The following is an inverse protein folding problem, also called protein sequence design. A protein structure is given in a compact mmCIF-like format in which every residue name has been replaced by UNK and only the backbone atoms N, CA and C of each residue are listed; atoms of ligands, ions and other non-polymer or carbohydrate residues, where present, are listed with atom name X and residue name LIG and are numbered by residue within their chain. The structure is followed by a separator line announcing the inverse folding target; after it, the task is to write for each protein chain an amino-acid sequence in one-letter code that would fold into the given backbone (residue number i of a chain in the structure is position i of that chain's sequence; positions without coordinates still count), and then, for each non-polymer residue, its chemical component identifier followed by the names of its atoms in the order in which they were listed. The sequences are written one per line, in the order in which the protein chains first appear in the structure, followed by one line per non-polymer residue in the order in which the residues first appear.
data_IF_289679388790
#
_entry.id   IF_289679388790
#
_cell.length_a   1.000
_cell.length_b   1.000
_cell.length_c   1.000
_cell.angle_alpha   90.00
_cell.angle_beta   90.00
_cell.angle_gamma   90.00
#
_symmetry.space_group_name_H-M   'P 1'
#
loop_
_entity.id
_entity.type
_entity.pdbx_description
1 polymer ?
#
# COMPACT_ATOMS: atom_id res chain seq x y z
N UNK A 1 16.20 -7.77 -4.27
CA UNK A 1 14.67 -7.52 -5.31
C UNK A 1 13.94 -6.66 -4.74
N UNK A 2 13.47 -5.66 -5.42
CA UNK A 2 12.81 -4.40 -5.17
C UNK A 2 11.56 -5.32 -5.95
N UNK A 3 10.52 -5.26 -4.72
CA UNK A 3 8.83 -5.64 -4.96
C UNK A 3 8.06 -4.57 -4.89
N UNK A 4 6.94 -3.94 -5.69
CA UNK A 4 5.95 -3.28 -5.48
C UNK A 4 5.09 -4.42 -5.34
N UNK A 5 3.63 -3.78 -4.29
CA UNK A 5 2.04 -4.62 -3.94
C UNK A 5 0.93 -3.40 -3.98
N UNK A 6 0.00 -4.15 -5.31
CA UNK A 6 -0.76 -2.92 -5.47
C UNK A 6 -2.14 -3.29 -5.00
N UNK A 7 -2.67 -3.09 -4.05
CA UNK A 7 -4.52 -3.36 -3.81
C UNK A 7 -4.96 -2.79 -4.73
N UNK A 8 -6.20 -3.22 -5.36
CA UNK A 8 -6.64 -2.27 -6.31
C UNK A 8 -6.38 -2.34 -7.74
N UNK A 9 -5.59 -3.36 -8.22
CA UNK A 9 -4.52 -3.06 -9.32
C UNK A 9 -5.65 -3.28 -10.50
N UNK A 10 -6.96 -3.54 -10.22
CA UNK A 10 -7.92 -3.74 -11.56
C UNK A 10 -8.50 -2.30 -11.87
N UNK A 11 -8.63 -1.35 -10.56
CA UNK A 11 -9.03 -0.12 -10.47
C UNK A 11 -8.67 0.95 -11.42
N UNK A 12 -9.12 2.31 -11.88
CA UNK A 12 -8.47 3.34 -12.61
C UNK A 12 -7.25 3.55 -12.09
N UNK A 13 -7.07 3.88 -10.65
CA UNK A 13 -5.35 4.59 -10.68
C UNK A 13 -4.91 2.84 -10.39
N UNK A 14 -4.75 1.75 -9.76
CA UNK A 14 -4.52 0.91 -9.43
C UNK A 14 -4.15 0.29 -11.00
N UNK A 15 -4.77 0.46 -11.89
CA UNK A 15 -3.71 -0.18 -13.54
C UNK A 15 -2.74 0.82 -13.74
N UNK A 16 -2.72 2.54 -13.45
CA UNK A 16 -1.92 2.72 -13.94
C UNK A 16 -0.78 2.88 -13.28
N UNK A 17 -0.81 2.36 -12.16
CA UNK A 17 0.18 1.96 -10.96
C UNK A 17 1.41 1.14 -11.85
N UNK A 18 0.49 -0.24 -11.94
CA UNK A 18 0.70 -1.16 -12.43
C UNK A 18 1.36 -0.73 -13.90
N UNK A 19 0.78 -0.06 -14.54
CA UNK A 19 1.28 0.26 -15.96
C UNK A 19 2.60 0.62 -15.78
N UNK A 20 3.07 2.11 -15.17
CA UNK A 20 4.12 2.71 -14.50
C UNK A 20 5.16 1.71 -14.16
N UNK A 21 4.74 1.00 -13.43
CA UNK A 21 5.69 -0.01 -12.05
C UNK A 21 6.53 -0.72 -12.92
N UNK A 22 6.17 -1.54 -13.94
CA UNK A 22 6.48 -2.47 -15.08
C UNK A 22 7.57 -1.96 -15.81
N UNK A 23 7.67 -0.91 -16.16
CA UNK A 23 8.59 -0.21 -16.85
C UNK A 23 9.61 0.66 -15.97
N UNK A 24 9.56 0.25 -14.59
CA UNK A 24 10.93 1.13 -14.38
C UNK A 24 11.62 0.05 -13.86
N UNK A 25 12.99 0.29 -14.01
CA UNK A 25 13.89 -0.82 -13.96
C UNK A 25 14.65 -1.24 -12.94
N UNK A 26 14.38 -0.36 -11.82
CA UNK A 26 15.22 -0.22 -10.75
C UNK A 26 13.59 -1.38 -10.06
N UNK A 27 12.26 -1.76 -10.38
CA UNK A 27 11.21 -2.67 -9.82
C UNK A 27 11.16 -3.86 -10.51
N UNK A 28 11.65 -5.19 -9.47
CA UNK A 28 12.19 -6.47 -10.19
C UNK A 28 10.22 -7.21 -10.27
N UNK A 29 9.48 -6.72 -9.39
CA UNK A 29 8.17 -7.19 -9.36
C UNK A 29 7.17 -6.83 -8.99
N UNK A 30 5.87 -7.13 -9.85
CA UNK A 30 4.85 -5.82 -9.17
C UNK A 30 3.67 -7.20 -9.04
N UNK A 31 3.45 -7.34 -7.70
CA UNK A 31 2.19 -8.12 -7.39
C UNK A 31 1.21 -7.51 -7.34
N UNK A 32 0.21 -7.90 -8.07
CA UNK A 32 -1.24 -7.28 -8.39
C UNK A 32 -2.42 -7.68 -8.15
N UNK A 33 -2.70 -7.37 -6.72
CA UNK A 33 -3.82 -7.79 -6.01
C UNK A 33 -5.13 -7.42 -7.32
N UNK A 34 -5.77 -8.89 -7.31
CA UNK A 34 -7.42 -8.13 -8.40
C UNK A 34 -8.23 -9.31 -7.56
N UNK A 35 -9.51 -9.25 -8.04
CA UNK A 35 -10.40 -10.38 -7.73
C UNK A 35 -10.84 -11.25 -8.67
N UNK A 36 -10.52 -11.39 -9.99
CA UNK A 36 -10.54 -12.51 -11.27
C UNK A 36 -10.10 -13.40 -11.56
N UNK A 37 -11.06 -14.53 -11.19
CA UNK A 37 -10.00 -15.68 -10.76
C UNK A 37 -9.46 -16.32 -12.24
N UNK A 38 -9.43 -15.96 -13.02
CA UNK A 38 -8.70 -16.25 -14.29
C UNK A 38 -7.70 -15.12 -14.83
N UNK A 39 -6.61 -15.11 -14.30
CA UNK A 39 -5.58 -13.92 -14.51
C UNK A 39 -4.46 -14.65 -15.22
N UNK A 40 -4.49 -13.96 -16.75
CA UNK A 40 -3.53 -14.83 -17.92
C UNK A 40 -3.06 -13.68 -18.29
N UNK A 41 -1.95 -13.61 -19.17
CA UNK A 41 -1.66 -12.55 -20.15
C UNK A 41 -2.01 -12.07 -21.41
N UNK A 42 -3.08 -13.18 -21.80
CA UNK A 42 -4.19 -12.90 -22.62
C UNK A 42 -4.96 -12.07 -21.95
N UNK A 43 -5.30 -11.57 -20.77
CA UNK A 43 -6.20 -11.20 -19.94
C UNK A 43 -5.79 -9.58 -19.20
N UNK A 44 -4.46 -9.09 -20.02
CA UNK A 44 -3.61 -8.04 -19.28
C UNK A 44 -4.16 -6.91 -19.89
N UNK A 45 -4.78 -7.08 -21.25
CA UNK A 45 -5.38 -5.73 -21.76
C UNK A 45 -6.66 -5.41 -20.90
N UNK A 46 -7.43 -6.52 -20.88
CA UNK A 46 -8.76 -6.13 -20.15
C UNK A 46 -8.42 -5.65 -18.54
N UNK A 47 -7.66 -6.36 -17.92
CA UNK A 47 -7.17 -6.09 -16.61
C UNK A 47 -6.35 -5.03 -16.15
N UNK A 48 -5.23 -4.83 -16.41
CA UNK A 48 -4.44 -3.44 -16.46
C UNK A 48 -4.15 -2.60 -17.49
N UNK A 49 -5.22 -2.90 -18.91
CA UNK A 49 -4.45 -1.59 -19.76
C UNK A 49 -3.30 -1.87 -20.58
N UNK A 50 -2.69 -3.29 -20.59
CA UNK A 50 -1.44 -3.48 -20.77
C UNK A 50 -1.33 -4.53 -22.43
N UNK A 51 -0.99 -4.10 -23.59
CA UNK A 51 -1.00 -4.86 -24.88
C UNK A 51 1.02 -5.42 -24.70
N UNK A 52 0.81 -7.00 -24.52
CA UNK A 52 2.55 -7.45 -24.81
C UNK A 52 2.69 -7.23 -26.32
N UNK A 53 4.00 -6.59 -26.12
CA UNK A 53 4.45 -6.53 -27.85
C UNK A 53 4.92 -8.22 -28.61
N UNK A 54 4.59 -8.16 -29.61
CA UNK A 54 4.88 -9.87 -30.03
C UNK A 54 3.72 -10.47 -30.05
N UNK A 55 2.22 -10.59 -28.89
CA UNK A 55 1.77 -11.53 -29.31
C UNK A 55 0.76 -11.72 -29.98
N UNK A 56 0.49 -10.37 -30.44
CA UNK A 56 -0.55 -10.15 -31.67
C UNK A 56 -0.75 -10.79 -32.88
N UNK A 57 0.47 -11.49 -33.21
CA UNK A 57 0.50 -12.73 -34.53
C UNK A 57 -0.04 -13.59 -34.45
N UNK A 58 -0.41 -14.47 -33.68
CA UNK A 58 -0.71 -16.34 -33.65
C UNK A 58 -2.17 -16.60 -33.07
N UNK A 59 -3.17 -15.65 -33.40
CA UNK A 59 -4.65 -16.24 -33.92
C UNK A 59 -4.54 -16.27 -35.30
N UNK A 60 -3.94 -17.45 -35.45
CA UNK A 60 -4.42 -18.81 -37.07
C UNK A 60 -5.97 -18.66 -36.39
N UNK A 61 -6.54 -17.99 -37.06
CA UNK A 61 -7.79 -18.03 -37.71
C UNK A 61 -7.82 -18.20 -39.15
N UNK A 62 -7.33 -19.79 -39.38
CA UNK A 62 -7.38 -20.68 -41.05
C UNK A 62 -8.97 -21.14 -40.98
N UNK A 63 -10.05 -19.64 -41.42
CA UNK A 63 -10.75 -20.39 -41.76
C UNK A 63 -11.65 -19.29 -43.01
N UNK A 64 -10.80 -19.58 -43.79
CA UNK A 64 -11.40 -18.79 -45.07
C UNK A 64 -12.83 -18.60 -45.09
N UNK A 65 -13.64 -18.06 -44.65
CA UNK A 65 -15.29 -17.06 -44.51
C UNK A 65 -15.48 -16.20 -45.42
N UNK A 66 -15.53 -15.93 -46.33
CA UNK A 66 -15.49 -14.61 -47.03
C UNK A 66 -17.01 -13.70 -46.76
N UNK A 67 -17.12 -12.83 -46.08
CA UNK A 67 -18.09 -12.21 -45.55
C UNK A 67 -17.86 -11.34 -44.66
N UNK A 68 -16.75 -10.71 -44.14
CA UNK A 68 -16.78 -9.73 -42.94
C UNK A 68 -16.60 -8.55 -43.14
N UNK A 69 -18.08 -7.89 -43.29
CA UNK A 69 -17.46 -6.47 -43.03
C UNK A 69 -16.63 -5.77 -42.25
N UNK A 70 -15.57 -5.00 -43.22
CA UNK A 70 -14.82 -3.85 -42.48
C UNK A 70 -14.97 -3.36 -40.88
N UNK A 71 -15.20 -3.84 -39.84
CA UNK A 71 -15.11 -3.37 -38.77
C UNK A 71 -14.45 -2.06 -38.33
N UNK A 72 -14.78 -0.95 -38.36
CA UNK A 72 -13.95 0.33 -38.52
C UNK A 72 -13.21 0.44 -37.49
N UNK A 73 -12.26 0.27 -37.42
CA UNK A 73 -10.38 0.07 -36.43
C UNK A 73 -11.06 -0.21 -34.96
N UNK A 74 -10.75 -1.27 -34.51
CA UNK A 74 -11.15 -1.00 -33.20
C UNK A 74 -9.98 -0.48 -32.24
N UNK A 75 -10.50 0.73 -31.81
CA UNK A 75 -9.74 1.45 -31.01
C UNK A 75 -9.74 0.94 -29.94
N UNK A 76 -8.60 0.51 -29.51
CA UNK A 76 -8.10 0.33 -28.51
C UNK A 76 -8.34 1.48 -27.41
N UNK A 77 -9.24 0.82 -26.39
CA UNK A 77 -9.57 1.92 -25.05
C UNK A 77 -8.95 2.81 -24.30
N UNK A 78 -8.86 4.02 -24.44
CA UNK A 78 -8.39 4.71 -23.86
C UNK A 78 -7.48 4.59 -22.76
N UNK A 79 -6.26 4.89 -22.58
CA UNK A 79 -5.40 4.67 -21.52
C UNK A 79 -4.67 2.77 -21.54
N UNK A 80 -4.57 2.10 -22.49
CA UNK A 80 -3.63 1.12 -23.06
C UNK A 80 -2.66 1.64 -23.14
N UNK A 81 -1.62 1.10 -22.66
CA UNK A 81 0.09 1.18 -22.86
C UNK A 81 0.69 -0.38 -23.34
N UNK A 82 1.35 -0.53 -24.40
CA UNK A 82 2.43 -1.18 -24.80
C UNK A 82 3.73 -1.49 -24.14
N UNK A 83 3.47 -3.16 -23.48
CA UNK A 83 4.92 -3.26 -23.08
C UNK A 83 5.49 -4.43 -23.78
N UNK A 84 6.44 -4.58 -23.36
CA UNK A 84 7.88 -5.84 -23.49
C UNK A 84 7.20 -7.16 -23.06
N UNK A 85 7.48 -8.33 -23.48
CA UNK A 85 7.30 -9.36 -22.86
C UNK A 85 7.79 -9.45 -21.58
N UNK A 86 9.32 -8.95 -21.30
CA UNK A 86 10.08 -8.79 -19.89
C UNK A 86 9.08 -7.59 -18.98
N UNK A 87 8.82 -6.33 -19.60
CA UNK A 87 7.94 -5.64 -18.40
C UNK A 87 6.84 -6.55 -18.06
N UNK A 88 6.01 -6.96 -18.81
CA UNK A 88 4.23 -7.89 -18.46
C UNK A 88 5.55 -9.15 -18.08
N UNK A 89 6.43 -9.94 -17.76
CA UNK A 89 6.87 -10.86 -17.18
C UNK A 89 6.99 -10.76 -15.50
N UNK A 90 7.08 -9.30 -15.10
CA UNK A 90 7.48 -8.55 -13.96
C UNK A 90 6.00 -8.68 -13.19
N UNK A 91 4.77 -9.12 -13.92
CA UNK A 91 3.40 -8.81 -13.26
C UNK A 91 3.22 -10.36 -12.65
N UNK A 92 2.52 -9.73 -11.31
CA UNK A 92 2.23 -11.23 -10.34
C UNK A 92 1.01 -10.94 -9.93
N UNK A 93 0.17 -11.25 -10.97
CA UNK A 93 -1.57 -11.42 -10.32
C UNK A 93 -1.67 -12.17 -9.52
N UNK A 94 -2.38 -11.95 -8.83
CA UNK A 94 -2.78 -12.45 -7.18
C UNK A 94 -4.80 -12.48 -7.10
N UNK A 95 -5.03 -13.48 -7.11
CA UNK A 95 -6.62 -13.04 -6.91
C UNK A 95 -6.21 -13.23 -5.62
N UNK A 96 -7.65 -12.48 -4.90
CA UNK A 96 -7.66 -12.17 -3.42
C UNK A 96 -9.29 -12.11 -3.39
N UNK A 97 -9.87 -12.83 -2.70
CA UNK A 97 -11.28 -12.39 -2.11
C UNK A 97 -10.74 -11.79 -0.87
N UNK A 98 -11.12 -10.55 -1.20
CA UNK A 98 -11.29 -9.42 0.07
C UNK A 98 -11.68 -9.78 1.60
N UNK A 99 -12.78 -10.37 1.23
CA UNK A 99 -14.08 -10.14 2.36
C UNK A 99 -13.42 -11.97 3.24
N UNK A 100 -13.17 -12.88 2.56
CA UNK A 100 -12.47 -14.07 3.40
C UNK A 100 -11.20 -13.69 4.07
N UNK A 101 -10.42 -12.44 3.50
CA UNK A 101 -9.45 -12.35 3.86
C UNK A 101 -9.70 -11.07 4.70
N UNK A 102 -10.06 -10.27 5.01
CA UNK A 102 -10.60 -9.49 6.04
C UNK A 102 -11.18 -9.65 6.97
N UNK A 103 -12.10 -11.50 6.94
CA UNK A 103 -12.49 -11.74 8.16
C UNK A 103 -11.37 -12.70 8.67
N UNK A 104 -10.39 -13.46 8.14
CA UNK A 104 -9.72 -14.27 8.99
C UNK A 104 -8.59 -13.63 9.73
N UNK A 105 -8.15 -12.20 8.84
CA UNK A 105 -7.59 -10.98 9.53
C UNK A 105 -8.15 -10.59 10.85
N UNK A 106 -9.43 -10.43 10.57
CA UNK A 106 -9.91 -9.92 12.08
C UNK A 106 -10.01 -10.82 12.88
N UNK A 107 -10.40 -12.21 12.97
CA UNK A 107 -10.49 -13.58 13.58
C UNK A 107 -9.19 -13.64 14.36
N UNK A 108 -7.93 -13.42 13.68
CA UNK A 108 -6.50 -13.94 13.86
C UNK A 108 -6.35 -12.35 15.25
N UNK A 109 -6.66 -11.34 15.09
CA UNK A 109 -6.60 -10.31 15.72
C UNK A 109 -7.38 -10.28 17.07
N UNK A 110 -8.62 -11.14 17.52
CA UNK A 110 -9.38 -11.60 18.27
C UNK A 110 -8.79 -12.24 18.83
N UNK A 111 -8.09 -13.44 18.34
CA UNK A 111 -7.81 -14.75 18.97
C UNK A 111 -6.27 -14.19 20.11
N UNK A 112 -5.53 -13.91 19.43
CA UNK A 112 -4.20 -13.13 19.66
C UNK A 112 -4.18 -12.07 21.11
N UNK A 113 -5.48 -11.31 20.83
CA UNK A 113 -6.18 -10.63 22.23
C UNK A 113 -6.28 -11.34 23.31
N UNK A 114 -7.10 -12.51 22.98
CA UNK A 114 -7.92 -13.19 24.07
C UNK A 114 -6.56 -14.00 24.76
N UNK A 115 -5.28 -15.01 23.67
CA UNK A 115 -4.33 -15.25 24.34
C UNK A 115 -3.50 -14.28 25.28
N UNK A 116 -3.25 -13.03 24.73
CA UNK A 116 -2.54 -12.32 25.75
C UNK A 116 -3.46 -11.44 26.77
N UNK A 117 -4.15 -12.10 26.83
CA UNK A 117 -5.02 -11.76 28.60
C UNK A 117 -4.51 -13.03 29.28
N UNK A 118 -4.47 -13.80 29.60
CA UNK A 118 -4.23 -15.10 30.34
C UNK A 118 -5.35 -15.48 30.54
N UNK A 119 -6.11 -15.45 29.83
CA UNK A 119 -7.24 -16.15 29.90
C UNK A 119 -7.29 -18.09 30.16
N UNK A 120 -6.47 -18.36 31.40
CA UNK A 120 -7.11 -19.92 31.17
C UNK A 120 -7.52 -20.88 30.50
N UNK A 121 -7.56 -21.24 29.14
CA UNK A 121 -7.16 -22.19 28.44
C UNK A 121 -6.85 -23.32 28.37
N UNK A 122 -6.57 -24.25 29.64
CA UNK A 122 -6.48 -25.34 29.79
C UNK A 122 -7.60 -26.07 29.33
N UNK A 123 -7.79 -25.99 28.24
CA UNK A 123 -8.58 -27.12 27.75
C UNK A 123 -8.94 -27.18 26.48
N UNK A 124 -8.00 -27.36 25.91
CA UNK A 124 -8.42 -27.87 24.47
C UNK A 124 -6.85 -28.89 24.04
N UNK A 125 -6.66 -30.08 24.52
CA UNK A 125 -6.02 -30.90 23.58
C UNK A 125 -6.60 -31.83 22.12
N UNK A 126 -6.69 -31.16 21.22
CA UNK A 126 -7.22 -32.08 20.04
C UNK A 126 -6.55 -31.72 18.72
N UNK A 127 -6.05 -32.94 18.49
CA UNK A 127 -5.04 -32.88 17.03
C UNK A 127 -5.05 -31.64 16.19
N UNK A 128 -4.01 -31.14 16.01
CA UNK A 128 -3.54 -30.22 14.98
C UNK A 128 -3.17 -31.25 13.55
N UNK A 129 -4.58 -31.45 12.71
CA UNK A 129 -4.65 -31.68 11.63
C UNK A 129 -3.59 -30.40 10.82
N UNK A 130 -2.78 -30.82 9.99
CA UNK A 130 -2.34 -29.88 9.09
C UNK A 130 -2.63 -29.07 8.66
N UNK A 131 -3.77 -28.73 8.35
CA UNK A 131 -4.85 -27.87 7.84
C UNK A 131 -3.63 -26.34 7.80
N UNK A 132 -2.83 -26.41 6.94
CA UNK A 132 -1.69 -25.23 6.54
C UNK A 132 -2.72 -23.80 6.91
N UNK A 133 -1.81 -23.35 7.62
CA UNK A 133 -2.84 -21.83 8.27
C UNK A 133 -2.94 -20.82 7.13
N UNK A 134 -4.40 -20.78 6.76
CA UNK A 134 -4.35 -19.68 6.01
C UNK A 134 -3.67 -18.75 6.13
N UNK A 135 -3.31 -17.82 7.09
CA UNK A 135 -2.44 -16.94 7.72
C UNK A 135 -1.13 -17.10 6.80
N UNK A 136 -0.62 -18.44 7.01
CA UNK A 136 1.33 -18.67 6.09
C UNK A 136 0.64 -18.29 4.66
N UNK A 137 -0.48 -18.77 3.91
CA UNK A 137 -0.98 -18.03 2.37
C UNK A 137 -0.18 -16.34 2.34
N UNK A 138 -1.39 -15.90 3.76
CA UNK A 138 -1.58 -14.56 3.14
C UNK A 138 -0.06 -13.43 3.75
N UNK A 139 0.90 -14.02 4.42
CA UNK A 139 2.25 -14.27 4.62
C UNK A 139 3.05 -13.96 2.95
N UNK A 140 2.71 -15.09 2.73
CA UNK A 140 3.47 -15.45 1.41
C UNK A 140 3.08 -14.23 0.50
N UNK A 141 1.93 -13.70 0.54
CA UNK A 141 1.48 -12.21 -0.54
C UNK A 141 1.83 -11.09 -0.02
N UNK A 142 1.96 -10.89 1.34
CA UNK A 142 2.20 -9.71 1.82
C UNK A 142 3.53 -9.56 2.40
N UNK A 143 4.42 -10.03 2.29
CA UNK A 143 5.58 -10.00 2.52
C UNK A 143 6.38 -10.11 1.74
N UNK A 144 7.72 -9.42 2.09
CA UNK A 144 8.43 -9.41 1.32
C UNK A 144 8.46 -8.34 -0.23
N UNK A 145 7.70 -7.35 -0.09
CA UNK A 145 7.23 -5.81 -0.59
C UNK A 145 8.34 -4.48 0.25
N UNK A 146 8.86 -3.92 -1.14
CA UNK A 146 9.52 -2.64 -0.53
C UNK A 146 8.56 -1.94 -1.20
N UNK A 147 7.60 -1.61 -1.56
CA UNK A 147 6.69 -0.69 -1.75
C UNK A 147 5.16 -1.10 -1.84
N UNK A 148 4.36 -0.41 -1.25
CA UNK A 148 2.68 -1.16 -1.25
C UNK A 148 2.29 0.32 -1.86
N UNK A 149 1.57 0.05 -3.11
CA UNK A 149 0.11 0.72 -3.37
C UNK A 149 -1.47 0.09 -2.96
N UNK A 150 -1.37 1.35 -1.92
CA UNK A 150 -3.52 1.41 -1.89
C UNK A 150 -4.35 2.10 -2.55
N UNK A 151 -4.91 1.34 -3.68
CA UNK A 151 -6.04 2.03 -4.52
C UNK A 151 -7.62 1.30 -4.59
N UNK A 152 -7.80 0.70 -3.21
CA UNK A 152 -8.87 -0.15 -3.12
C UNK A 152 -9.83 1.16 -3.17
N UNK A 153 -11.31 1.41 -3.72
CA UNK A 153 -12.20 1.84 -3.23
C UNK A 153 -13.18 1.63 -4.33
N UNK A 154 -14.62 1.88 -3.97
CA UNK A 154 -15.90 1.67 -5.00
C UNK A 154 -16.37 3.30 -4.52
N UNK A 155 -17.79 2.71 -5.26
CA UNK A 155 -18.46 4.15 -4.92
C UNK A 155 -19.51 3.47 -4.83
N UNK A 156 -20.46 4.39 -3.46
CA UNK A 156 -21.47 3.94 -2.60
C UNK A 156 -22.73 3.17 -3.38
N UNK A 157 -23.01 3.71 -4.62
CA UNK A 157 -23.66 2.77 -5.84
C UNK A 157 -23.28 1.56 -6.09
N UNK A 158 -22.00 1.61 -6.38
CA UNK A 158 -21.28 0.11 -6.90
C UNK A 158 -21.42 -0.80 -6.00
N UNK A 159 -21.45 0.05 -4.70
CA UNK A 159 -21.40 -1.08 -3.17
C UNK A 159 -23.04 -1.78 -2.66
N UNK A 160 -23.79 -0.96 -3.05
CA UNK A 160 -25.56 -1.39 -2.86
C UNK A 160 -25.90 -1.15 -2.40
N UNK A 161 -24.51 -1.08 -0.65
CA UNK A 161 -25.06 0.05 0.56
C UNK A 161 -24.07 1.02 1.02
N UNK A 162 -24.10 1.62 2.20
CA UNK A 162 -23.41 1.96 3.09
C UNK A 162 -22.19 1.68 3.81
N UNK A 163 -22.88 -0.02 4.32
CA UNK A 163 -22.63 -0.65 5.46
C UNK A 163 -21.26 -1.25 3.91
N UNK A 164 -21.63 -1.78 2.91
CA UNK A 164 -20.37 -2.60 1.90
C UNK A 164 -19.98 -1.69 1.70
N UNK A 165 -20.14 0.03 1.08
CA UNK A 165 -19.35 0.84 0.95
C UNK A 165 -17.83 1.22 1.87
N UNK A 166 -18.46 1.32 3.22
CA UNK A 166 -17.44 1.17 4.23
C UNK A 166 -16.88 -0.28 4.65
N UNK A 167 -16.90 -1.48 4.22
CA UNK A 167 -16.37 -2.72 4.17
C UNK A 167 -15.33 -2.43 3.03
N UNK A 168 -15.36 -2.13 1.98
CA UNK A 168 -14.50 -2.20 0.61
C UNK A 168 -13.60 -0.40 1.07
N UNK A 169 -13.93 0.66 1.59
CA UNK A 169 -13.53 1.87 1.52
C UNK A 169 -12.36 1.78 2.77
N UNK A 170 -12.79 1.14 4.12
CA UNK A 170 -12.52 0.85 5.32
C UNK A 170 -11.52 -0.19 5.61
N UNK A 171 -12.64 -1.44 5.37
CA UNK A 171 -12.41 -2.35 6.52
C UNK A 171 -11.18 -3.13 5.69
N UNK A 172 -11.68 -3.24 4.05
CA UNK A 172 -10.60 -3.82 3.23
C UNK A 172 -9.05 -2.96 3.49
N UNK A 173 -9.11 -1.99 3.67
CA UNK A 173 -8.20 -0.95 3.38
C UNK A 173 -6.87 -1.25 4.61
N UNK A 174 -7.87 -1.39 5.73
CA UNK A 174 -6.79 -1.29 7.63
C UNK A 174 -6.18 -2.68 7.02
N UNK A 175 -7.19 -4.31 6.83
CA UNK A 175 -6.54 -5.28 6.58
C UNK A 175 -5.44 -5.61 5.95
N UNK A 176 -5.57 -4.37 4.78
CA UNK A 176 -4.43 -4.47 3.95
C UNK A 176 -3.56 -3.83 4.64
N UNK A 177 -3.37 -2.85 4.94
CA UNK A 177 -2.23 -2.01 5.34
C UNK A 177 -1.63 -2.27 6.60
N UNK A 178 -2.34 -3.22 7.58
CA UNK A 178 -2.25 -3.70 8.67
C UNK A 178 -1.14 -5.35 8.07
N UNK A 179 -1.67 -6.30 7.43
CA UNK A 179 -1.05 -7.07 6.65
C UNK A 179 0.27 -6.60 6.31
N UNK A 180 0.23 -5.83 5.29
CA UNK A 180 1.91 -5.12 4.93
C UNK A 180 2.56 -4.92 5.91
N UNK A 181 2.04 -4.05 6.98
CA UNK A 181 3.24 -3.08 7.89
C UNK A 181 3.56 -4.82 8.79
N UNK A 182 2.64 -5.48 8.94
CA UNK A 182 2.97 -6.93 9.76
C UNK A 182 3.95 -7.59 9.19
N UNK A 183 4.17 -8.03 7.74
CA UNK A 183 4.76 -8.63 6.51
C UNK A 183 5.99 -8.73 5.84
N UNK A 184 5.88 -7.29 5.95
CA UNK A 184 6.68 -6.31 5.42
C UNK A 184 7.60 -5.22 5.54
N UNK A 185 6.81 -4.85 7.07
CA UNK A 185 7.56 -3.30 7.41
C UNK A 185 8.72 -3.81 7.99
N UNK A 186 10.06 -3.14 8.83
CA UNK A 186 11.17 -3.11 9.22
C UNK A 186 11.22 -4.21 10.69
N UNK A 187 9.96 -3.51 11.52
CA UNK A 187 9.61 -3.51 12.81
C UNK A 187 8.78 -4.67 12.74
N UNK A 188 7.84 -4.81 11.86
CA UNK A 188 6.64 -5.87 11.89
C UNK A 188 5.67 -4.76 12.83
N UNK A 189 4.51 -5.37 12.15
CA UNK A 189 3.46 -4.92 13.22
C UNK A 189 2.42 -6.17 13.35
N UNK A 190 2.47 -6.29 14.67
CA UNK A 190 1.70 -7.66 15.61
C UNK A 190 0.34 -7.18 15.18
N UNK A 191 -0.69 -8.25 14.84
CA UNK A 191 -2.14 -8.08 14.70
C UNK A 191 -2.62 -7.82 15.88
N UNK A 192 -2.47 -8.05 16.96
CA UNK A 192 -2.28 -8.05 18.33
C UNK A 192 -2.63 -6.56 18.80
N UNK A 193 -1.72 -6.18 18.51
CA UNK A 193 -1.20 -4.24 19.24
C UNK A 193 -2.48 -3.66 17.79
N UNK A 194 -2.92 -4.08 17.03
CA UNK A 194 -3.62 -3.08 16.16
C UNK A 194 -5.22 -2.67 16.57
N UNK A 195 -5.40 -1.10 16.32
CA UNK A 195 -6.71 -0.53 17.38
C UNK A 195 -7.87 -1.23 16.36
N UNK A 196 -9.47 -1.35 17.24
CA UNK A 196 -10.18 -1.88 16.49
C UNK A 196 -11.08 -0.75 16.68
N UNK A 197 -11.07 0.24 15.39
CA UNK A 197 -11.67 1.14 14.86
C UNK A 197 -12.87 0.69 13.85
N UNK A 198 -14.32 0.19 14.75
CA UNK A 198 -15.26 -0.40 13.83
C UNK A 198 -15.86 0.63 13.64
N UNK A 199 -15.94 1.48 12.21
CA UNK A 199 -16.80 2.56 11.65
C UNK A 199 -17.83 1.76 11.54
N UNK A 200 -19.03 1.65 12.92
CA UNK A 200 -20.12 0.65 12.80
C UNK A 200 -20.58 0.96 14.11
N UNK A 201 -19.45 0.71 15.31
CA UNK A 201 -19.99 0.87 16.40
C UNK A 201 -20.52 1.77 17.26
N UNK A 202 -20.85 3.02 16.61
CA UNK A 202 -21.12 4.60 16.72
C UNK A 202 -20.54 5.11 16.89
N UNK A 203 -19.41 4.65 16.81
CA UNK A 203 -17.93 5.68 17.30
C UNK A 203 -17.68 5.12 19.00
N UNK A 204 -18.44 3.94 19.49
CA UNK A 204 -17.93 3.47 20.82
C UNK A 204 -16.92 2.61 20.52
N UNK A 205 -15.76 2.77 20.08
CA UNK A 205 -14.61 1.80 20.11
C UNK A 205 -14.83 2.53 21.35
N UNK A 206 -14.58 1.34 22.52
CA UNK A 206 -14.67 1.18 24.05
C UNK A 206 -12.92 1.41 23.47
N UNK A 207 -12.22 2.54 23.84
CA UNK A 207 -10.85 2.80 24.26
C UNK A 207 -10.61 1.30 25.31
N UNK A 208 -10.49 0.37 24.99
CA UNK A 208 -10.17 -0.44 26.14
C UNK A 208 -7.89 0.63 26.37
N UNK A 209 -8.44 0.70 27.87
CA UNK A 209 -7.40 1.57 28.28
C UNK A 209 -5.94 1.08 28.10
N UNK A 210 -5.43 0.94 26.39
CA UNK A 210 -3.94 0.98 26.35
C UNK A 210 -3.73 1.97 26.58
N UNK A 211 -3.67 2.70 27.72
CA UNK A 211 -2.98 4.08 28.16
C UNK A 211 -1.61 3.16 29.16
N UNK A 212 -1.61 1.81 29.54
CA UNK A 212 -0.83 1.23 30.80
C UNK A 212 0.45 0.33 30.73
N UNK A 213 0.92 0.05 28.57
CA UNK A 213 1.64 -0.16 28.17
C UNK A 213 3.05 -0.23 27.68
N UNK A 214 3.37 0.73 27.63
CA UNK A 214 4.70 1.62 26.97
C UNK A 214 5.94 1.59 28.25
N UNK A 215 5.36 1.43 29.14
CA UNK A 215 6.18 1.23 30.67
C UNK A 215 7.25 0.50 30.79
N UNK A 216 7.52 -0.69 29.61
CA UNK A 216 8.20 -1.76 29.89
C UNK A 216 9.22 -1.74 28.26
N UNK A 217 10.33 -1.11 28.17
CA UNK A 217 11.17 -1.51 27.11
C UNK A 217 11.43 -2.72 26.71
N UNK A 218 11.26 -3.40 27.84
CA UNK A 218 11.49 -4.64 27.83
C UNK A 218 10.38 -5.46 27.01
N UNK A 219 8.91 -5.26 27.32
CA UNK A 219 7.67 -6.06 26.33
C UNK A 219 7.74 -5.30 25.11
N UNK A 220 8.74 -3.85 24.57
CA UNK A 220 8.45 -3.97 23.38
C UNK A 220 9.26 -4.50 22.24
N UNK A 221 10.69 -4.77 23.07
CA UNK A 221 11.79 -5.93 22.32
C UNK A 221 11.33 -7.01 22.14
N UNK A 222 11.01 -7.76 23.19
CA UNK A 222 10.47 -9.10 22.91
C UNK A 222 9.27 -9.18 21.95
N UNK A 223 7.98 -8.52 21.91
CA UNK A 223 7.17 -8.17 21.01
C UNK A 223 7.36 -7.87 19.49
N UNK A 224 8.41 -7.04 19.41
CA UNK A 224 9.29 -6.84 17.89
C UNK A 224 10.11 -7.85 17.63
N UNK A 225 11.06 -8.57 18.33
CA UNK A 225 11.79 -10.09 18.13
C UNK A 225 10.35 -10.98 17.33
N UNK A 226 8.84 -11.04 17.79
CA UNK A 226 7.96 -11.92 17.81
C UNK A 226 7.53 -11.36 16.38
N UNK A 227 7.99 -10.24 15.97
CA UNK A 227 7.10 -9.80 14.89
C UNK A 227 7.83 -9.57 13.42
N UNK A 228 9.31 -8.93 13.86
CA UNK A 228 10.40 -9.33 13.20
C UNK A 228 10.57 -10.48 12.72
N UNK A 229 10.75 -11.61 13.02
CA UNK A 229 10.29 -12.83 12.87
C UNK A 229 9.50 -13.54 11.57
N UNK A 230 8.55 -12.50 11.68
CA UNK A 230 7.40 -12.96 10.40
C UNK A 230 7.32 -11.53 9.71
N UNK A 231 8.11 -10.51 9.67
CA UNK A 231 8.49 -9.62 8.47
C UNK A 231 9.91 -9.75 8.15
N UNK A 232 9.42 -9.26 6.78
CA UNK A 232 10.60 -9.26 5.61
C UNK A 232 11.58 -8.17 5.95
N UNK A 233 11.11 -7.04 6.66
CA UNK A 233 12.00 -5.80 6.62
C UNK A 233 12.07 -4.88 5.61
N UNK A 234 11.52 -5.07 4.86
CA UNK A 234 11.82 -4.50 3.25
C UNK A 234 11.07 -3.41 2.69
N UNK A 235 9.39 -3.30 3.71
CA UNK A 235 8.96 -2.20 3.23
C UNK A 235 9.32 -0.27 3.53
N UNK A 236 9.98 0.65 2.59
CA UNK A 236 10.31 1.73 2.47
C UNK A 236 9.30 2.26 2.53
N UNK A 237 7.94 2.41 1.84
CA UNK A 237 7.29 3.54 0.76
C UNK A 237 5.71 2.18 1.05
N UNK A 238 4.62 3.38 1.26
CA UNK A 238 3.47 3.20 1.64
C UNK A 238 2.11 3.93 1.09
N UNK A 239 2.19 3.91 -0.24
CA UNK A 239 0.84 5.38 -0.88
C UNK A 239 -0.30 4.76 -0.55
N UNK A 240 -1.59 5.45 0.06
CA UNK A 240 -2.39 5.22 -0.18
C UNK A 240 -3.48 6.32 -0.97
N UNK A 241 -4.32 6.38 -1.76
CA UNK A 241 -5.13 6.72 -2.71
C UNK A 241 -6.40 7.20 -1.45
N UNK A 242 -6.81 8.18 -1.18
CA UNK A 242 -7.38 8.91 -0.52
C UNK A 242 -8.37 9.57 -1.29
N UNK A 243 -8.69 10.49 -1.14
CA UNK A 243 -9.79 12.11 -1.51
C UNK A 243 -9.57 13.04 -1.02
N UNK A 244 -9.39 14.33 -1.83
CA UNK A 244 -9.66 15.68 -1.37
C UNK A 244 -10.45 15.69 -0.44
N UNK A 245 -9.86 16.77 0.55
CA UNK A 245 -10.88 16.44 1.67
C UNK A 245 -11.77 15.75 2.88
N UNK A 246 -10.65 14.48 2.51
CA UNK A 246 -10.80 13.37 3.20
C UNK A 246 -10.79 13.62 4.83
N UNK A 247 -12.08 13.48 5.79
CA UNK A 247 -11.98 13.99 7.12
C UNK A 247 -13.20 13.01 8.10
N UNK A 248 -12.24 12.27 9.02
CA UNK A 248 -13.23 11.70 9.75
C UNK A 248 -14.54 12.31 10.31
N UNK A 249 -14.21 14.01 10.45
CA UNK A 249 -15.80 14.44 10.92
C UNK A 249 -16.11 15.04 10.10
N UNK A 250 -16.42 14.76 8.92
CA UNK A 250 -16.90 14.85 7.45
C UNK A 250 -18.41 14.57 7.85
N UNK A 251 -19.57 15.32 7.77
CA UNK A 251 -21.16 14.81 7.50
C UNK A 251 -21.30 13.99 6.10
N UNK A 252 -20.75 13.82 5.21
CA UNK A 252 -20.43 13.17 3.47
C UNK A 252 -19.83 11.86 4.06
N UNK A 253 -20.62 11.13 3.70
CA UNK A 253 -20.35 9.36 3.92
C UNK A 253 -19.18 9.52 3.34
N UNK A 254 -18.70 9.62 2.25
CA UNK A 254 -17.66 9.21 1.27
C UNK A 254 -16.28 10.12 1.90
N UNK A 255 -16.41 11.10 1.92
CA UNK A 255 -15.03 12.19 3.19
C UNK A 255 -15.09 10.89 4.37
N UNK A 256 -15.92 10.99 5.15
CA UNK A 256 -15.77 10.75 5.86
C UNK A 256 -14.91 9.13 6.26
N UNK A 257 -15.09 8.08 5.41
CA UNK A 257 -15.16 7.03 5.59
C UNK A 257 -13.35 7.16 5.06
N UNK A 258 -13.32 7.90 4.28
CA UNK A 258 -11.67 7.99 3.31
C UNK A 258 -11.34 8.67 4.66
N UNK A 259 -11.21 9.62 5.28
CA UNK A 259 -10.55 10.23 6.39
C UNK A 259 -10.36 9.54 7.77
N UNK A 260 -11.50 8.67 7.94
CA UNK A 260 -11.32 7.58 9.13
C UNK A 260 -10.53 6.43 8.32
N UNK A 261 -10.23 6.71 7.36
CA UNK A 261 -8.79 5.40 6.93
C UNK A 261 -7.98 6.06 6.29
N UNK A 262 -7.45 7.24 6.43
CA UNK A 262 -6.20 7.84 6.23
C UNK A 262 -6.05 8.52 7.54
N UNK A 263 -6.83 8.48 8.80
CA UNK A 263 -6.37 8.83 10.15
C UNK A 263 -5.82 7.33 10.91
N UNK A 264 -6.59 6.38 10.41
CA UNK A 264 -6.29 5.29 10.81
C UNK A 264 -4.58 4.66 10.38
N UNK A 265 -4.60 4.51 8.96
CA UNK A 265 -3.50 4.24 8.21
C UNK A 265 -2.41 5.01 8.96
N UNK A 266 -2.33 6.31 9.23
CA UNK A 266 -1.43 7.27 9.64
C UNK A 266 -1.02 6.77 11.50
N UNK A 267 -1.83 6.74 12.00
CA UNK A 267 -1.59 6.24 13.39
C UNK A 267 -0.68 4.56 13.34
N UNK A 268 -1.03 4.01 12.35
CA UNK A 268 -0.92 2.32 12.16
C UNK A 268 1.06 2.58 11.69
N UNK A 269 1.20 3.60 10.59
CA UNK A 269 2.25 3.42 10.10
C UNK A 269 3.17 4.28 11.23
N UNK A 270 3.08 5.35 12.03
CA UNK A 270 3.73 6.04 12.93
C UNK A 270 3.59 5.39 14.17
N UNK A 271 2.66 4.46 14.72
CA UNK A 271 3.60 3.27 15.82
C UNK A 271 4.35 2.19 15.05
N UNK A 272 4.68 1.86 14.02
CA UNK A 272 5.65 1.06 13.10
C UNK A 272 6.29 2.09 13.46
N UNK A 273 6.60 3.15 12.69
CA UNK A 273 7.78 3.86 13.03
C UNK A 273 8.45 4.57 14.53
N UNK A 274 7.88 4.36 14.99
CA UNK A 274 8.47 4.43 16.44
C UNK A 274 9.03 3.04 17.25
N UNK A 275 8.51 1.97 16.76
CA UNK A 275 9.16 0.76 17.12
C UNK A 275 10.42 1.14 16.72
N UNK A 276 10.46 1.20 15.00
CA UNK A 276 11.63 0.78 14.32
C UNK A 276 13.02 1.97 14.79
N UNK A 277 12.22 3.20 15.07
CA UNK A 277 13.48 4.16 15.88
C UNK A 277 13.61 3.57 17.36
N UNK A 278 12.97 3.24 18.15
CA UNK A 278 13.36 2.77 19.30
C UNK A 278 14.26 1.75 18.62
N UNK A 279 14.27 0.50 18.23
CA UNK A 279 15.25 -0.50 17.70
C UNK A 279 16.56 0.53 17.37
N UNK A 280 16.66 1.71 16.68
CA UNK A 280 17.98 2.35 16.19
C UNK A 280 18.67 1.76 14.91
N UNK A 281 18.24 0.33 14.72
CA UNK A 281 18.52 0.02 13.62
C UNK A 281 17.83 -0.12 12.10
N UNK A 282 16.53 -0.16 12.41
CA UNK A 282 15.27 -0.21 11.67
C UNK A 282 14.89 1.15 10.76
N UNK A 283 15.23 1.25 9.64
CA UNK A 283 14.42 2.27 8.73
C UNK A 283 13.20 2.62 8.73
N UNK A 284 12.54 4.04 8.91
CA UNK A 284 10.83 4.15 8.80
C UNK A 284 10.51 4.21 7.56
N UNK A 285 9.72 3.66 7.52
CA UNK A 285 8.29 3.41 6.59
C UNK A 285 7.79 4.81 6.39
N UNK A 286 8.50 5.49 4.83
CA UNK A 286 7.00 6.67 4.25
C UNK A 286 5.91 6.39 3.87
N UNK A 287 4.95 7.43 4.93
CA UNK A 287 4.04 6.88 4.10
C UNK A 287 3.27 8.79 3.40
N UNK A 288 2.91 8.13 2.29
CA UNK A 288 1.76 9.23 0.91
C UNK A 288 0.72 9.04 1.15
N UNK A 289 -0.24 9.88 1.71
CA UNK A 289 -1.38 9.93 1.53
C UNK A 289 -1.87 10.78 0.06
N UNK A 290 -1.64 10.46 -0.81
CA UNK A 290 -2.65 11.11 -2.12
C UNK A 290 -4.01 11.17 -2.69
N UNK A 291 -4.46 12.81 -1.86
CA UNK A 291 -6.06 13.29 -1.84
C UNK A 291 -5.79 13.72 -3.10
N UNK A 292 -6.17 13.56 -4.42
CA UNK A 292 -6.53 13.56 -5.36
C UNK A 292 -8.07 14.20 -5.36
N UNK A 293 -8.37 15.31 -6.21
CA UNK A 293 -9.76 15.89 -6.63
C UNK A 293 -10.62 15.00 -7.46
N UNK A 294 -11.04 15.29 -8.22
CA UNK A 294 -12.32 14.57 -9.44
C UNK A 294 -11.50 13.99 -10.42
N UNK A 295 -11.30 12.82 -10.03
CA UNK A 295 -10.79 12.00 -10.99
C UNK A 295 -11.22 11.95 -12.74
N UNK A 296 -10.21 11.88 -13.78
CA UNK A 296 -10.70 12.22 -15.01
C UNK A 296 -10.63 10.77 -15.54
N UNK A 297 -11.31 10.02 -16.25
CA UNK A 297 -12.22 9.07 -16.58
C UNK A 297 -11.94 8.94 -18.07
N UNK A 298 -11.70 9.76 -18.87
CA UNK A 298 -11.41 9.83 -20.66
C UNK A 298 -12.51 9.41 -21.02
N UNK A 299 -13.92 9.43 -20.48
CA UNK A 299 -15.16 8.97 -21.52
C UNK A 299 -16.18 8.88 -20.52
N UNK A 300 -15.63 9.15 -19.60
CA UNK A 300 -17.06 7.78 -18.16
C UNK A 300 -17.82 8.96 -17.65
N UNK A 301 -17.11 10.24 -18.16
CA UNK A 301 -17.57 11.29 -16.96
C UNK A 301 -19.58 11.09 -17.22
N UNK A 302 -19.97 10.82 -16.03
CA UNK A 302 -21.32 11.02 -15.26
C UNK A 302 -21.85 12.62 -15.95
N UNK A 303 -23.44 12.24 -16.16
CA UNK A 303 -23.92 13.86 -16.31
C UNK A 303 -24.15 14.92 -14.74
N UNK A 304 -24.26 14.20 -13.94
CA UNK A 304 -23.77 14.82 -12.96
C UNK A 304 -22.05 15.55 -12.42
N UNK A 305 -21.14 14.51 -12.66
CA UNK A 305 -19.50 15.62 -12.83
C UNK A 305 -19.65 16.84 -13.24
N UNK A 306 -20.28 17.84 -14.59
CA UNK A 306 -20.09 18.93 -15.60
C UNK A 306 -20.61 19.77 -14.03
N UNK A 307 -21.35 19.51 -13.09
CA UNK A 307 -21.10 21.03 -11.55
C UNK A 307 -20.21 20.16 -11.17
N UNK A 308 -19.98 19.15 -10.68
CA UNK A 308 -18.47 19.20 -9.61
C UNK A 308 -17.45 19.45 -10.46
N UNK A 309 -16.86 19.22 -11.60
CA UNK A 309 -15.73 19.75 -12.38
C UNK A 309 -15.49 21.45 -12.20
N UNK A 310 -17.05 22.43 -12.08
CA UNK A 310 -16.52 23.70 -11.67
C UNK A 310 -16.33 24.09 -10.75
N UNK A 311 -15.85 23.01 -9.64
CA UNK A 311 -16.05 23.17 -8.12
C UNK A 311 -13.96 22.76 -7.52
N UNK A 312 -14.52 21.34 -8.30
CA UNK A 312 -13.01 20.97 -8.06
C UNK A 312 -12.07 20.57 -9.43
N UNK A 313 -11.10 20.89 -9.13
CA UNK A 313 -10.11 20.67 -10.22
C UNK A 313 -9.94 19.21 -10.19
N UNK A 314 -10.22 18.97 -11.36
CA UNK A 314 -9.91 16.93 -12.15
C UNK A 314 -8.53 16.88 -12.02
N UNK A 315 -7.62 15.80 -11.82
CA UNK A 315 -6.91 15.03 -12.18
C UNK A 315 -6.84 14.06 -13.20
N UNK A 316 -6.15 13.30 -14.09
CA UNK A 316 -6.08 12.50 -14.76
C UNK A 316 -5.26 11.18 -13.38
N UNK A 317 -6.32 9.96 -14.32
CA UNK A 317 -5.37 9.10 -13.22
C UNK A 317 -4.52 8.29 -13.54
N UNK A 318 -3.98 8.59 -14.82
CA UNK A 318 -2.63 8.47 -15.32
C UNK A 318 -1.49 9.31 -14.20
N UNK A 319 -1.43 10.82 -14.06
CA UNK A 319 -1.23 11.13 -13.20
C UNK A 319 -1.12 11.10 -11.26
N UNK A 320 -1.97 10.12 -11.14
CA UNK A 320 -2.15 9.52 -9.86
C UNK A 320 -1.05 8.30 -9.65
N UNK A 321 -1.35 7.59 -10.64
CA UNK A 321 -0.58 6.18 -11.09
C UNK A 321 1.10 6.85 -11.37
N UNK A 322 1.49 7.72 -11.92
CA UNK A 322 2.83 7.99 -12.15
C UNK A 322 3.23 8.66 -10.73
N UNK A 323 2.76 9.42 -9.70
CA UNK A 323 2.80 9.92 -8.69
C UNK A 323 3.30 8.85 -7.64
N UNK A 324 2.46 8.13 -7.68
CA UNK A 324 2.89 7.05 -6.66
C UNK A 324 4.28 5.85 -6.86
N UNK A 325 4.63 5.89 -8.16
CA UNK A 325 5.34 5.34 -8.80
C UNK A 325 6.83 6.25 -8.46
N UNK A 326 6.77 7.40 -9.32
CA UNK A 326 7.78 8.45 -8.65
C UNK A 326 8.08 8.31 -7.36
N UNK A 327 7.13 8.63 -6.19
CA UNK A 327 7.24 8.40 -4.97
C UNK A 327 8.06 7.00 -4.42
N UNK A 328 7.61 6.10 -4.97
CA UNK A 328 9.00 5.17 -4.73
C UNK A 328 10.44 5.00 -5.14
N UNK A 329 10.81 6.26 -6.38
CA UNK A 329 11.97 6.47 -6.45
C UNK A 329 12.64 7.10 -6.26
N UNK A 330 12.17 7.46 -5.04
CA UNK A 330 12.43 9.05 -4.34
C UNK A 330 13.73 9.19 -3.73
N UNK A 331 14.83 10.37 -4.24
CA UNK A 331 16.31 9.57 -3.75
C UNK A 331 16.66 9.83 -2.13
N UNK A 332 15.72 10.02 -1.25
CA UNK A 332 16.25 10.22 -0.29
C UNK A 332 15.33 8.43 0.18
N UNK A 333 14.67 7.58 -0.07
CA UNK A 333 14.52 6.32 -0.15
C UNK A 333 15.54 5.39 -0.64
N UNK A 334 15.98 5.69 -1.78
CA UNK A 334 17.69 5.08 -1.91
C UNK A 334 18.49 4.78 -1.17
N UNK A 335 18.14 6.40 -0.58
CA UNK A 335 20.01 6.74 0.41
C UNK A 335 19.01 6.13 1.71
N UNK A 336 18.11 6.08 2.06
CA UNK A 336 17.73 4.67 3.17
C UNK A 336 17.39 3.38 2.94
N UNK A 337 17.30 2.63 1.52
CA UNK A 337 17.56 1.33 0.93
C UNK A 337 19.11 0.91 1.39
N UNK A 338 19.69 2.05 0.71
CA UNK A 338 21.50 1.84 0.72
C UNK A 338 21.86 1.61 1.91
N UNK A 339 21.64 2.75 2.68
CA UNK A 339 22.06 3.10 4.08
C UNK A 339 21.85 1.18 4.32
N UNK A 340 20.55 0.66 4.69
CA UNK A 340 20.22 -0.32 5.40
C UNK A 340 21.06 -1.39 4.59
N UNK A 341 20.95 -1.22 3.25
CA UNK A 341 21.73 -2.60 2.70
C UNK A 341 23.74 -2.49 3.26
N UNK A 342 24.15 -1.48 2.91
CA UNK A 342 25.46 -0.74 3.81
C UNK A 342 25.19 -1.33 5.26
N UNK A 343 24.67 -1.18 6.11
CA UNK A 343 24.68 -1.28 7.82
C UNK A 343 24.68 -2.71 7.58
N UNK A 344 23.52 -3.77 6.88
CA UNK A 344 23.66 -5.29 7.15
C UNK A 344 24.93 -5.75 6.30
N UNK A 345 25.09 -5.34 5.47
CA UNK A 345 26.54 -5.72 5.00
C UNK A 345 27.62 -5.67 5.53
N UNK A 346 27.73 -4.31 5.76
CA UNK A 346 28.98 -3.78 7.55
C UNK A 346 28.62 -5.17 8.68
N UNK A 347 27.39 -5.11 9.44
CA UNK A 347 27.37 -6.22 10.31
C UNK A 347 27.78 -7.09 9.49
N UNK A 348 27.11 -8.05 8.53
CA UNK A 348 27.75 -9.20 7.86
C UNK A 348 29.77 -9.29 7.94
N UNK A 349 30.15 -7.86 7.38
CA UNK A 349 31.56 -7.97 7.98
C UNK A 349 32.09 -8.14 8.96
N UNK A 350 31.38 -7.06 9.95
CA UNK A 350 31.96 -6.99 11.02
C UNK A 350 31.78 -8.44 12.01
N UNK A 351 30.69 -9.54 11.67
CA UNK A 351 30.63 -10.64 12.11
C UNK A 351 32.08 -11.47 11.44
N UNK A 352 32.66 -10.63 10.09
CA UNK A 352 34.18 -11.32 9.43
C UNK A 352 35.21 -10.83 10.19
N UNK A 353 34.87 -9.58 10.15
CA UNK A 353 36.43 -8.59 10.37
C UNK A 353 36.53 -8.05 11.94
N UNK A 354 36.11 -9.00 12.85
CA UNK A 354 36.81 -9.46 14.39
C UNK A 354 37.82 -9.94 14.29
N UNK A 355 38.40 -10.54 12.97
CA UNK A 355 39.74 -10.75 12.67
C UNK A 355 40.18 -9.48 11.57
N UNK A 356 40.26 -8.76 12.01
CA UNK A 356 40.88 -7.59 11.09
C UNK A 356 40.51 -6.39 10.88
N UNK A 357 41.84 -5.51 11.39
CA UNK A 357 41.53 -3.35 11.71
C UNK A 357 41.50 -2.74 10.57
N UNK A 358 41.19 -1.81 10.76
CA UNK A 358 40.85 -0.69 10.42
C UNK A 358 40.66 0.50 8.96
N UNK A 359 40.06 1.40 9.49
CA UNK A 359 38.60 2.08 8.08
C UNK A 359 39.29 3.34 8.25
N UNK A 360 39.27 3.74 6.49
CA UNK A 360 39.94 4.90 5.86
C UNK A 360 38.18 5.86 5.56
N UNK A 361 38.44 6.75 5.63
CA UNK A 361 37.58 8.03 5.51
C UNK A 361 37.03 8.38 3.89
N UNK A 362 35.82 8.44 3.92
CA UNK A 362 35.08 8.50 2.70
C UNK A 362 34.17 9.96 2.72
N UNK A 363 34.80 10.79 1.81
CA UNK A 363 34.73 12.64 1.67
C UNK A 363 32.96 12.18 0.58
N UNK A 364 31.78 12.99 0.97
CA UNK A 364 31.43 13.52 0.61
C UNK A 364 30.97 14.86 -0.51
N UNK A 365 30.89 14.66 -1.78
CA UNK A 365 30.50 15.35 -2.22
C UNK A 365 28.64 15.60 -2.76
N UNK A 366 28.18 16.44 -2.48
CA UNK A 366 26.81 16.15 -3.02
C UNK A 366 26.72 17.43 -4.31
N UNK A 367 25.99 16.27 -5.19
CA UNK A 367 25.73 17.47 -6.68
C UNK A 367 24.49 17.99 -6.42
N UNK A 368 24.97 19.74 -6.64
CA UNK A 368 24.14 20.47 -6.71
C UNK A 368 23.34 20.40 -8.03
N UNK A 369 22.07 19.94 -7.30
CA UNK A 369 21.26 19.90 -8.58
C UNK A 369 19.71 19.29 -8.23
N UNK A 370 19.84 18.42 -7.09
CA UNK A 370 18.72 17.66 -7.04
C UNK A 370 17.48 18.68 -6.42
N UNK A 371 16.29 18.86 -6.97
CA UNK A 371 15.18 19.28 -6.20
C UNK A 371 14.79 18.94 -4.98
N UNK A 372 14.80 19.57 -4.44
CA UNK A 372 14.67 19.08 -2.31
C UNK A 372 13.41 19.25 -2.62
N UNK A 373 12.21 19.19 -3.65
CA UNK A 373 10.76 19.31 -3.15
C UNK A 373 10.32 18.17 -2.18
N UNK A 374 10.07 18.36 -1.24
CA UNK A 374 9.40 17.25 -0.51
C UNK A 374 8.75 16.30 -1.27
N UNK A 375 7.83 15.34 -0.74
CA UNK A 375 7.04 14.18 -1.57
C UNK A 375 5.58 14.87 -1.10
N UNK A 376 5.42 16.16 -0.28
CA UNK A 376 4.43 16.85 -0.14
C UNK A 376 4.24 17.44 1.57
N UNK A 377 3.32 17.92 1.89
CA UNK A 377 3.61 18.46 3.09
C UNK A 377 3.53 17.86 3.98
N UNK A 378 4.23 17.64 5.10
CA UNK A 378 4.41 17.10 6.30
C UNK A 378 2.47 17.11 7.17
N UNK A 379 1.92 15.42 7.10
CA UNK A 379 0.81 15.34 7.77
C UNK A 379 0.69 16.06 8.46
N UNK A 380 -0.52 17.05 9.35
CA UNK A 380 -0.88 17.83 10.41
C UNK A 380 -1.99 16.90 11.26
N UNK A 381 -1.83 16.56 12.28
CA UNK A 381 -2.78 15.96 13.02
C UNK A 381 -4.28 16.14 13.53
N UNK A 382 -5.21 15.10 12.83
CA UNK A 382 -6.55 15.96 12.98
C UNK A 382 -6.79 15.63 14.49
N UNK A 383 -7.94 16.00 15.19
CA UNK A 383 -8.82 15.88 16.31
C UNK A 383 -8.83 14.48 16.71
N UNK A 384 -8.81 13.55 15.18
CA UNK A 384 -8.84 11.97 15.91
C UNK A 384 -7.41 11.26 16.16
N UNK A 385 -6.85 12.14 15.76
CA UNK A 385 -5.32 11.23 15.97
C UNK A 385 -5.03 11.77 17.56
N UNK A 386 -5.73 12.96 17.62
CA UNK A 386 -5.73 13.11 18.95
C UNK A 386 -6.67 12.42 20.04
N UNK A 387 -7.57 11.37 19.46
CA UNK A 387 -8.36 10.44 20.18
C UNK A 387 -7.83 9.01 20.50
N UNK A 388 -6.69 9.00 19.19
CA UNK A 388 -6.05 7.92 19.13
C UNK A 388 -4.82 7.72 20.38
N UNK A 389 -4.81 9.08 21.15
CA UNK A 389 -3.40 9.32 22.07
C UNK A 389 -2.16 10.16 21.55
N UNK A 390 -1.99 10.48 20.01
CA UNK A 390 -0.94 10.78 19.14
C UNK A 390 -1.28 12.01 19.94
N UNK A 391 -0.40 13.16 20.38
CA UNK A 391 -0.44 14.57 20.77
C UNK A 391 -0.20 15.34 19.26
N UNK A 392 -0.98 16.25 19.29
CA UNK A 392 -0.99 17.25 17.67
C UNK A 392 0.33 17.95 17.98
N UNK A 393 0.97 18.26 18.80
CA UNK A 393 2.06 18.72 18.98
C UNK A 393 3.50 17.83 18.03
N UNK A 394 3.12 15.97 17.87
CA UNK A 394 4.10 15.36 17.81
C UNK A 394 4.39 15.30 16.66
N UNK A 395 5.88 15.76 15.92
CA UNK A 395 6.04 15.32 14.42
C UNK A 395 5.80 14.25 14.06
N UNK A 396 5.76 14.08 12.74
CA UNK A 396 5.15 12.94 11.65
C UNK A 396 5.98 13.21 10.61
N UNK A 397 7.41 12.96 10.61
CA UNK A 397 8.41 13.67 9.46
C UNK A 397 8.27 12.78 8.27
N UNK A 398 7.97 11.58 8.67
CA UNK A 398 7.61 10.24 7.23
C UNK A 398 6.23 10.25 6.88
N UNK A 399 4.94 11.23 7.28
CA UNK A 399 4.17 11.20 6.58
C UNK A 399 3.50 12.61 5.74
N UNK A 400 2.98 12.31 4.72
CA UNK A 400 2.79 13.42 4.19
C UNK A 400 1.90 13.03 3.04
N UNK A 401 1.13 14.34 2.96
CA UNK A 401 0.07 14.64 2.29
C UNK A 401 0.25 15.36 0.77
N UNK A 402 -0.42 14.94 0.08
CA UNK A 402 -0.23 15.53 -1.73
C UNK A 402 -1.52 15.66 -2.34
N UNK A 403 -1.33 16.87 -2.54
CA UNK A 403 -2.72 17.30 -3.20
C UNK A 403 -2.32 17.02 -4.93
N UNK A 404 -3.57 17.71 -5.23
CA UNK A 404 -3.31 17.64 -6.79
C UNK A 404 -1.98 18.29 -7.40
N UNK A 405 -1.70 19.76 -6.98
CA UNK A 405 -0.33 20.11 -7.61
C UNK A 405 0.92 19.17 -6.66
N UNK A 406 0.99 18.83 -5.86
CA UNK A 406 2.73 18.02 -5.41
C UNK A 406 2.04 16.58 -6.40
N UNK A 407 0.98 15.75 -6.60
CA UNK A 407 0.68 14.51 -7.18
C UNK A 407 1.42 14.99 -8.72
N UNK A 408 0.81 16.24 -9.57
CA UNK A 408 1.36 16.37 -10.41
C UNK A 408 2.62 16.59 -10.61
N UNK A 409 3.47 17.43 -9.94
CA UNK A 409 4.89 17.75 -9.58
C UNK A 409 5.54 16.57 -9.17
N UNK A 410 5.21 15.51 -8.41
CA UNK A 410 5.39 14.08 -8.21
C UNK A 410 5.40 13.08 -9.82
N UNK A 411 4.28 13.23 -10.55
CA UNK A 411 4.29 12.37 -11.66
C UNK A 411 5.09 12.96 -12.79
N UNK A 412 5.10 14.61 -12.83
CA UNK A 412 6.21 14.91 -13.98
C UNK A 412 7.81 14.69 -13.53
N UNK A 413 7.91 13.92 -12.34
CA UNK A 413 9.12 13.70 -12.12
C UNK A 413 9.38 12.10 -12.80
N UNK A 414 8.53 11.19 -12.96
CA UNK A 414 8.73 10.09 -13.61
C UNK A 414 9.01 10.00 -15.35
N UNK A 415 8.53 11.25 -15.92
CA UNK A 415 8.82 11.43 -17.45
C UNK A 415 10.27 12.38 -17.16
N UNK A 416 10.39 13.13 -16.71
CA UNK A 416 11.75 13.67 -16.68
C UNK A 416 13.75 13.13 -16.21
#
# INVERSE_FOLDING_TARGET
MVSMIVAGATGAIGRTVVQYAIQQPSIDRVVALTRFRNTAVSNYEHLFGIIVAGEAGNTDSRGEGANSKREKGSKFPAGTVTATPAEAAKIRPITMDWEEFTQLWVAKRSSTCAAASGADNRAAGAAATAITDPMERYRGIFGGHTYAAMCLGTTRKDAGSAKSFTRCDYDYVMAFTEAVLAYSAPAGLSPDKTFVHHIGDGGVSKQVHVQEGMGKEVDVLAAMNDNAAQSSGTLRVFCQVSSSNASSSSWFLYMKTKGIADESTVERVHRHNKLATAAAALSPVNLLLLQPGLLERHGKTRTTEKFAKLIMSSIPVETCGAAIVSACRSLPIQRSVQRAEATSAAELAKRDEVEGAQVEKESSTVAAGVRKTPLGKPYVGAKALRKAGIPSNEPLPYIYEANNAVITDLASRLTA
#
